data_IF_070417089166
#
_entry.id   IF_070417089166
#
_cell.length_a   1.000
_cell.length_b   1.000
_cell.length_c   1.000
_cell.angle_alpha   90.00
_cell.angle_beta   90.00
_cell.angle_gamma   90.00
#
_symmetry.space_group_name_H-M   'P 1'
#
loop_
_entity.id
_entity.type
_entity.pdbx_description
1 polymer ?
#
# COMPACT_ATOMS: atom_id res chain seq x y z
N UNK A 1 14.54 -2.70 -25.71
CA UNK A 1 14.27 -1.83 -25.29
C UNK A 1 13.89 -1.67 -23.99
N UNK A 2 14.17 -0.85 -22.92
CA UNK A 2 13.15 -1.02 -21.14
C UNK A 2 12.00 0.08 -22.17
N UNK A 3 11.19 -0.95 -21.59
CA UNK A 3 9.12 0.05 -21.93
C UNK A 3 9.50 0.84 -20.39
N UNK A 4 8.99 1.90 -20.05
CA UNK A 4 8.48 2.85 -19.34
C UNK A 4 7.26 2.50 -19.37
N UNK A 5 6.96 2.51 -17.60
CA UNK A 5 5.24 2.81 -17.36
C UNK A 5 5.17 3.70 -16.32
N UNK A 6 4.01 3.82 -16.62
CA UNK A 6 3.31 5.70 -15.61
C UNK A 6 2.52 4.45 -14.53
N UNK A 7 2.54 5.09 -13.01
CA UNK A 7 2.18 4.47 -12.07
C UNK A 7 0.95 5.71 -11.84
N UNK A 8 0.05 5.97 -11.15
CA UNK A 8 -0.89 7.22 -10.35
C UNK A 8 -0.73 5.84 -8.83
N UNK A 9 -0.66 6.41 -7.47
CA UNK A 9 -0.27 6.05 -6.32
C UNK A 9 -1.07 7.22 -5.68
N UNK A 10 -2.29 6.86 -5.24
CA UNK A 10 -3.38 7.62 -4.38
C UNK A 10 -3.37 7.65 -3.12
N UNK A 11 -2.92 8.30 -2.66
CA UNK A 11 -2.70 8.78 -1.10
C UNK A 11 -3.86 9.43 -0.76
N UNK A 12 -4.02 9.34 0.48
CA UNK A 12 -5.22 9.87 1.47
C UNK A 12 -5.78 11.61 1.07
N UNK A 13 -4.22 12.27 0.57
CA UNK A 13 -4.48 14.01 0.73
C UNK A 13 -3.49 13.93 -0.42
N UNK A 14 -3.07 13.54 -1.33
CA UNK A 14 -2.25 13.22 -2.86
C UNK A 14 -2.23 12.33 -3.58
N UNK A 15 -2.06 13.01 -5.16
CA UNK A 15 -2.24 11.81 -6.14
C UNK A 15 -0.18 11.80 -6.53
N UNK A 16 -0.21 11.00 -6.78
CA UNK A 16 1.76 11.29 -7.13
C UNK A 16 1.33 10.06 -8.83
N UNK A 17 1.56 10.99 -9.39
CA UNK A 17 2.43 10.21 -10.94
C UNK A 17 3.95 10.09 -10.97
N UNK A 18 4.15 8.94 -11.50
CA UNK A 18 5.49 8.71 -11.63
C UNK A 18 5.84 7.74 -13.04
N UNK A 19 6.42 8.12 -13.41
CA UNK A 19 7.37 7.48 -14.62
C UNK A 19 8.83 7.11 -14.39
N UNK A 20 8.98 5.70 -14.50
CA UNK A 20 9.95 5.26 -14.61
C UNK A 20 10.33 3.50 -15.71
N UNK A 21 11.40 2.97 -15.30
CA UNK A 21 11.64 1.95 -15.92
C UNK A 21 12.38 1.23 -15.05
N UNK A 22 12.99 -0.27 -15.81
CA UNK A 22 14.00 -1.42 -15.31
C UNK A 22 15.16 -0.11 -15.94
N UNK A 23 16.36 -0.16 -14.80
CA UNK A 23 17.42 0.48 -15.29
C UNK A 23 18.36 -0.71 -14.91
N UNK A 24 19.77 -0.39 -15.37
CA UNK A 24 21.04 -1.40 -15.18
C UNK A 24 20.87 -2.21 -13.75
N UNK A 25 21.27 -3.64 -14.26
CA UNK A 25 21.44 -4.34 -12.41
C UNK A 25 20.12 -4.44 -11.91
N UNK A 26 18.85 -4.27 -12.30
CA UNK A 26 17.35 -4.52 -11.85
C UNK A 26 16.97 -3.25 -10.97
N UNK A 27 18.25 -2.42 -11.07
CA UNK A 27 17.87 -0.71 -10.67
C UNK A 27 16.33 -0.17 -11.16
N UNK A 28 15.78 0.69 -10.30
CA UNK A 28 15.22 2.04 -11.23
C UNK A 28 15.24 2.79 -11.60
N UNK A 29 15.03 3.42 -12.72
CA UNK A 29 15.01 4.73 -13.22
C UNK A 29 13.88 5.61 -13.51
N UNK A 30 13.92 6.35 -12.70
CA UNK A 30 12.38 7.36 -12.36
C UNK A 30 12.55 8.60 -13.55
N UNK A 31 12.17 8.68 -13.97
CA UNK A 31 11.93 9.90 -15.19
C UNK A 31 11.43 11.21 -14.89
N UNK A 32 10.13 11.03 -14.19
CA UNK A 32 9.28 12.18 -13.98
C UNK A 32 8.23 11.72 -12.60
N UNK A 33 7.99 12.46 -11.70
CA UNK A 33 7.35 12.46 -10.58
C UNK A 33 6.43 13.69 -10.57
N UNK A 34 5.34 13.73 -10.30
CA UNK A 34 4.54 14.70 -9.90
C UNK A 34 3.22 14.25 -8.79
N UNK A 35 3.16 15.00 -7.94
CA UNK A 35 2.37 15.37 -7.06
C UNK A 35 1.44 16.90 -7.02
N UNK A 36 -0.31 16.06 -6.75
CA UNK A 36 -1.47 16.99 -6.99
C UNK A 36 -2.39 16.61 -5.37
N UNK A 37 -1.98 17.77 -5.15
CA UNK A 37 -2.66 17.75 -3.01
C UNK A 37 -4.26 17.92 -4.20
N UNK A 38 -5.13 17.23 -2.84
CA UNK A 38 -6.84 16.83 -2.78
C UNK A 38 -7.26 16.70 -1.45
N UNK A 39 -8.32 16.88 -1.06
CA UNK A 39 -9.14 16.88 0.09
C UNK A 39 -9.09 15.45 0.45
N UNK A 40 -8.77 14.87 -0.34
CA UNK A 40 -8.47 13.33 0.39
C UNK A 40 -9.87 12.17 0.59
N UNK A 41 -9.95 11.54 0.95
CA UNK A 41 -11.10 10.26 1.33
C UNK A 41 -11.02 10.08 2.60
N UNK A 42 -12.19 9.16 3.03
CA UNK A 42 -12.64 8.61 4.43
C UNK A 42 -13.65 7.78 4.29
N UNK A 43 -13.16 5.98 5.19
CA UNK A 43 -14.36 5.47 4.78
C UNK A 43 -14.74 4.76 3.22
N UNK A 44 -14.09 4.66 2.73
CA UNK A 44 -14.00 4.66 0.86
C UNK A 44 -14.71 5.30 0.23
N UNK A 45 -14.97 6.99 0.80
CA UNK A 45 -15.59 7.99 -0.33
C UNK A 45 -14.50 9.30 0.10
N UNK A 46 -14.66 9.85 -1.43
CA UNK A 46 -14.27 11.23 -1.52
C UNK A 46 -14.66 12.11 -0.74
N UNK A 47 -13.99 12.96 -0.12
CA UNK A 47 -14.58 14.36 0.11
C UNK A 47 -14.84 15.18 -0.66
N UNK A 48 -14.43 15.06 -1.54
CA UNK A 48 -15.11 15.84 -3.15
C UNK A 48 -14.40 14.62 -4.27
N UNK A 49 -15.07 14.48 -4.98
CA UNK A 49 -14.69 13.51 -6.03
C UNK A 49 -13.95 14.43 -7.29
N UNK A 50 -14.85 15.58 -7.30
CA UNK A 50 -14.47 16.25 -8.78
C UNK A 50 -12.55 16.96 -8.60
N UNK A 51 -12.47 16.73 -6.89
CA UNK A 51 -11.29 17.48 -6.76
C UNK A 51 -10.34 16.88 -6.86
N UNK A 52 -10.80 15.02 -6.79
CA UNK A 52 -9.65 13.93 -6.41
C UNK A 52 -9.51 13.67 -8.61
N UNK A 53 -10.34 13.80 -9.45
CA UNK A 53 -10.62 13.73 -10.72
C UNK A 53 -9.50 15.07 -10.96
N UNK A 54 -9.81 16.12 -11.00
CA UNK A 54 -8.97 17.25 -10.89
C UNK A 54 -7.12 16.75 -10.65
N UNK A 55 -6.97 16.34 -9.28
CA UNK A 55 -5.48 15.84 -9.05
C UNK A 55 -5.16 14.64 -9.68
N UNK A 56 -5.96 13.62 -10.15
CA UNK A 56 -5.62 12.91 -10.82
C UNK A 56 -5.03 13.33 -12.35
N UNK A 57 -5.75 14.37 -12.91
CA UNK A 57 -5.78 14.95 -14.74
C UNK A 57 -4.70 15.60 -14.27
N UNK A 58 -4.20 16.55 -13.08
CA UNK A 58 -3.02 17.35 -12.94
C UNK A 58 -1.79 16.87 -12.88
N UNK A 59 -1.65 15.66 -12.14
CA UNK A 59 -0.69 14.89 -11.97
C UNK A 59 -0.25 14.76 -12.98
N UNK A 60 -1.37 13.34 -13.76
CA UNK A 60 -1.00 12.59 -14.88
C UNK A 60 -0.77 13.78 -16.45
N UNK A 61 -1.12 14.84 -16.63
CA UNK A 61 -0.84 15.59 -17.55
C UNK A 61 0.28 16.12 -17.16
N UNK A 62 1.00 16.37 -16.32
CA UNK A 62 2.77 16.96 -15.54
C UNK A 62 3.32 16.07 -16.31
N UNK A 63 3.20 14.81 -15.83
CA UNK A 63 3.84 13.78 -16.03
C UNK A 63 3.75 13.26 -17.86
N UNK A 64 2.89 13.24 -18.73
CA UNK A 64 2.45 13.67 -19.96
C UNK A 64 3.28 14.41 -20.72
N UNK A 65 3.28 15.33 -20.09
CA UNK A 65 3.99 16.90 -20.75
C UNK A 65 5.21 16.67 -20.85
N UNK A 66 6.07 16.31 -19.46
CA UNK A 66 7.37 15.85 -19.16
C UNK A 66 8.02 14.64 -20.09
N UNK A 67 6.98 14.00 -20.52
CA UNK A 67 7.28 12.35 -21.49
C UNK A 67 7.76 12.74 -22.74
N UNK A 68 9.09 12.13 -23.31
CA UNK A 68 9.17 12.25 -24.20
C UNK A 68 8.69 11.19 -25.07
N UNK A 69 8.46 9.94 -24.19
CA UNK A 69 7.84 8.86 -24.75
C UNK A 69 6.35 8.72 -24.30
N UNK A 70 5.61 7.62 -25.91
CA UNK A 70 3.96 7.91 -25.37
C UNK A 70 4.36 6.57 -24.17
N UNK A 71 2.85 7.03 -23.36
CA UNK A 71 2.29 6.56 -22.48
C UNK A 71 1.39 5.16 -22.80
N UNK A 72 2.03 3.91 -22.71
CA UNK A 72 0.99 2.83 -23.75
C UNK A 72 0.71 2.03 -22.31
N UNK A 73 0.81 2.45 -20.94
CA UNK A 73 0.19 1.29 -20.14
C UNK A 73 0.39 2.89 -18.43
N UNK A 74 -1.26 2.55 -17.81
CA UNK A 74 -0.44 3.04 -16.82
C UNK A 74 -1.34 1.54 -15.49
N UNK A 75 -0.47 2.04 -14.51
CA UNK A 75 -1.12 1.50 -13.49
C UNK A 75 -1.82 2.42 -12.05
N UNK A 76 -2.85 1.87 -11.32
CA UNK A 76 -3.07 2.70 -9.88
C UNK A 76 -2.92 1.89 -8.91
N UNK A 77 -2.80 2.29 -8.00
CA UNK A 77 -2.45 1.77 -6.77
C UNK A 77 -4.00 2.14 -6.13
N UNK A 78 -4.70 1.22 -5.35
CA UNK A 78 -5.85 1.49 -5.40
C UNK A 78 -5.53 1.70 -3.45
N UNK A 79 -6.20 2.40 -2.81
CA UNK A 79 -5.98 2.14 -1.10
C UNK A 79 -6.58 1.57 -0.59
N UNK A 80 -6.41 0.71 0.68
CA UNK A 80 -6.81 -0.17 0.90
C UNK A 80 -8.41 0.09 1.30
N UNK A 81 -8.66 1.60 1.70
CA UNK A 81 -10.41 1.59 1.79
C UNK A 81 -11.32 1.41 0.69
N UNK A 82 -10.74 1.11 -0.54
CA UNK A 82 -12.22 1.25 -1.55
C UNK A 82 -11.51 -0.21 -2.01
N UNK A 83 -10.67 -1.22 -1.24
CA UNK A 83 -10.48 -2.94 -1.56
C UNK A 83 -11.14 -3.79 -0.50
N UNK A 84 -12.04 -5.15 -1.03
CA UNK A 84 -12.42 -6.37 -0.46
C UNK A 84 -11.12 -7.39 -0.81
N UNK A 85 -11.00 -8.13 0.08
CA UNK A 85 -9.94 -9.02 0.02
C UNK A 85 -10.72 -10.48 0.37
N UNK A 86 -11.28 -11.18 -1.03
CA UNK A 86 -11.41 -12.70 -0.75
C UNK A 86 -10.73 -13.86 -1.00
N UNK A 87 -10.60 -14.62 -0.03
CA UNK A 87 -9.67 -16.16 -0.03
C UNK A 87 -10.39 -17.04 -0.04
N UNK A 88 -10.22 -17.86 -1.43
CA UNK A 88 -10.96 -19.06 -1.68
C UNK A 88 -9.77 -19.97 -1.86
N UNK A 89 -10.13 -21.39 -1.07
CA UNK A 89 -9.23 -22.42 -1.86
C UNK A 89 -10.07 -23.41 -2.73
N UNK A 90 -9.35 -23.57 -3.69
CA UNK A 90 -9.72 -24.51 -5.00
C UNK A 90 -8.87 -25.35 -5.34
N UNK A 91 -8.53 -26.76 -5.70
CA UNK A 91 -8.32 -27.81 -6.24
C UNK A 91 -8.44 -27.95 -7.86
N UNK A 92 -7.64 -28.53 -8.85
CA UNK A 92 -7.57 -28.74 -9.88
C UNK A 92 -7.46 -30.09 -9.52
N UNK A 93 -8.16 -31.62 -10.20
CA UNK A 93 -7.21 -32.54 -10.47
C UNK A 93 -6.87 -32.82 -12.39
N UNK A 94 -5.86 -33.65 -12.44
CA UNK A 94 -5.56 -34.15 -13.74
C UNK A 94 -5.10 -35.08 -14.05
N UNK A 95 -6.10 -36.16 -13.40
CA UNK A 95 -6.60 -37.32 -14.08
C UNK A 95 -5.29 -38.24 -13.90
N UNK A 96 -4.14 -37.81 -14.11
CA UNK A 96 -2.91 -38.45 -14.61
C UNK A 96 -1.67 -37.68 -13.40
N UNK A 97 -0.47 -38.15 -13.04
CA UNK A 97 0.35 -37.52 -12.77
C UNK A 97 1.38 -36.72 -13.92
N UNK A 98 1.04 -35.49 -13.86
CA UNK A 98 1.88 -34.49 -14.54
C UNK A 98 3.10 -33.32 -13.96
N UNK A 99 3.66 -32.63 -14.53
CA UNK A 99 4.52 -31.43 -13.81
C UNK A 99 3.63 -30.11 -14.19
N UNK A 100 3.33 -29.52 -13.02
CA UNK A 100 2.60 -28.12 -13.13
C UNK A 100 3.25 -27.00 -14.08
N UNK A 101 1.93 -26.58 -14.85
CA UNK A 101 2.73 -25.24 -15.48
C UNK A 101 2.03 -23.93 -15.28
N UNK A 102 2.60 -23.12 -16.15
CA UNK A 102 2.24 -22.15 -15.77
C UNK A 102 0.24 -21.78 -15.94
N UNK A 103 0.07 -22.83 -17.37
CA UNK A 103 -1.50 -22.69 -17.78
C UNK A 103 -2.14 -23.47 -16.16
N UNK A 104 -1.80 -24.49 -15.46
CA UNK A 104 -2.37 -25.13 -14.69
C UNK A 104 -2.96 -24.06 -12.90
N UNK A 105 -1.66 -23.09 -12.79
CA UNK A 105 -2.10 -22.21 -12.09
C UNK A 105 -2.90 -21.20 -12.43
N UNK A 106 -2.82 -20.37 -13.87
CA UNK A 106 -4.11 -20.04 -14.36
C UNK A 106 -5.24 -20.47 -13.95
N UNK A 107 -5.34 -21.91 -14.94
CA UNK A 107 -6.18 -22.69 -14.55
C UNK A 107 -7.16 -22.99 -13.30
N UNK A 108 -6.52 -22.25 -12.19
CA UNK A 108 -6.54 -22.84 -10.22
C UNK A 108 -7.34 -21.34 -10.01
N UNK A 109 -6.94 -20.33 -10.46
CA UNK A 109 -7.12 -19.06 -10.25
C UNK A 109 -8.41 -18.57 -11.12
N UNK A 110 -8.51 -19.32 -12.29
CA UNK A 110 -9.60 -18.95 -12.88
C UNK A 110 -10.47 -19.49 -12.62
N UNK A 111 -10.41 -20.92 -12.26
CA UNK A 111 -11.65 -21.51 -11.52
C UNK A 111 -12.41 -20.69 -10.17
N UNK A 112 -11.49 -19.72 -9.57
CA UNK A 112 -12.32 -19.43 -8.39
C UNK A 112 -13.03 -17.88 -8.98
N UNK A 113 -12.26 -17.38 -9.69
CA UNK A 113 -12.72 -16.09 -10.28
C UNK A 113 -14.29 -16.02 -10.61
N UNK A 114 -14.91 -17.14 -11.42
CA UNK A 114 -16.25 -17.23 -11.28
C UNK A 114 -17.69 -17.61 -10.32
N UNK A 115 -17.16 -17.50 -9.38
CA UNK A 115 -17.36 -17.77 -7.98
C UNK A 115 -17.55 -16.46 -7.12
N UNK A 116 -16.58 -15.58 -7.66
CA UNK A 116 -16.53 -13.96 -6.77
C UNK A 116 -17.78 -13.16 -7.49
N UNK A 117 -18.12 -13.21 -7.15
CA UNK A 117 -18.74 -11.62 -7.16
C UNK A 117 -19.53 -10.98 -6.00
N UNK A 118 -19.29 -9.65 -6.04
CA UNK A 118 -19.61 -8.68 -5.01
C UNK A 118 -20.32 -7.39 -5.68
N UNK A 119 -21.32 -7.17 -5.11
CA UNK A 119 -21.88 -6.07 -5.77
C UNK A 119 -21.50 -4.36 -5.51
N UNK A 120 -21.14 -3.74 -6.40
CA UNK A 120 -20.65 -2.68 -6.65
C UNK A 120 -19.15 -2.75 -6.46
N UNK A 121 -18.84 -4.16 -6.82
CA UNK A 121 -17.29 -3.90 -6.82
C UNK A 121 -16.93 -5.09 -8.25
N UNK A 122 -15.39 -4.87 -8.50
CA UNK A 122 -14.98 -5.70 -9.88
C UNK A 122 -13.37 -6.53 -9.29
N UNK A 123 -13.35 -7.55 -9.59
CA UNK A 123 -12.25 -8.47 -9.07
C UNK A 123 -10.89 -7.26 -10.30
N UNK A 124 -9.90 -6.88 -9.69
CA UNK A 124 -8.91 -6.61 -9.87
C UNK A 124 -7.73 -6.97 -10.49
N UNK A 125 -7.25 -7.74 -9.66
CA UNK A 125 -6.01 -8.97 -9.29
C UNK A 125 -6.59 -10.04 -8.85
N UNK A 126 -5.43 -11.21 -8.61
CA UNK A 126 -5.67 -12.37 -8.10
C UNK A 126 -4.51 -13.03 -7.87
N UNK A 127 -4.07 -13.55 -6.99
CA UNK A 127 -2.72 -14.58 -6.74
C UNK A 127 -3.06 -15.16 -5.86
N UNK A 128 -1.94 -16.56 -6.09
CA UNK A 128 -2.06 -18.09 -4.88
C UNK A 128 -1.19 -17.24 -3.92
N UNK A 129 -1.97 -17.73 -2.29
CA UNK A 129 -1.13 -17.42 -1.31
C UNK A 129 -0.11 -18.41 -0.90
N UNK A 130 -0.44 -20.02 -1.00
CA UNK A 130 -0.10 -20.99 -1.68
C UNK A 130 -0.81 -21.87 -2.40
N UNK A 131 0.42 -22.62 -3.13
CA UNK A 131 -0.09 -23.91 -3.60
C UNK A 131 -0.24 -25.40 -2.78
N UNK A 132 -0.90 -26.13 -2.98
CA UNK A 132 -0.84 -28.02 -2.31
C UNK A 132 -1.10 -28.31 -3.29
N UNK A 133 -0.01 -29.88 -3.05
CA UNK A 133 -0.15 -31.07 -3.68
C UNK A 133 -0.78 -31.85 -3.79
N UNK A 134 -0.62 -33.53 -4.40
CA UNK A 134 -1.58 -34.29 -4.12
C UNK A 134 -0.92 -34.99 -2.65
N UNK A 135 0.38 -34.81 -1.84
CA UNK A 135 0.58 -35.34 -0.69
C UNK A 135 0.62 -34.07 0.06
N UNK A 136 -0.46 -32.83 0.11
CA UNK A 136 -0.82 -31.81 0.70
C UNK A 136 0.25 -31.23 1.32
N UNK A 137 1.27 -31.68 0.78
CA UNK A 137 2.27 -30.12 1.45
C UNK A 137 2.57 -28.37 0.30
N UNK A 138 2.35 -27.76 1.21
CA UNK A 138 2.08 -26.47 1.05
C UNK A 138 3.57 -25.86 -0.03
N UNK A 139 3.51 -25.29 -1.05
CA UNK A 139 4.46 -24.89 -1.86
C UNK A 139 4.18 -23.37 -2.12
N UNK A 140 4.85 -22.80 -2.56
CA UNK A 140 5.02 -21.00 -3.25
C UNK A 140 5.01 -21.29 -4.73
N UNK A 141 6.29 -22.03 -5.04
CA UNK A 141 6.22 -22.17 -6.62
C UNK A 141 6.25 -23.65 -6.39
N UNK A 142 4.55 -23.92 -7.83
CA UNK A 142 4.25 -25.74 -8.13
C UNK A 142 5.20 -25.86 -9.29
N UNK A 143 5.42 -24.90 -10.10
CA UNK A 143 6.10 -25.00 -11.21
C UNK A 143 7.02 -25.92 -11.78
N UNK A 144 6.82 -26.93 -12.87
CA UNK A 144 7.85 -27.89 -12.77
C UNK A 144 7.60 -29.85 -12.02
N UNK A 145 6.77 -28.99 -11.00
CA UNK A 145 6.67 -30.13 -9.60
C UNK A 145 5.33 -31.39 -10.34
N UNK A 146 5.60 -32.39 -10.43
CA UNK A 146 5.25 -34.01 -10.79
C UNK A 146 4.00 -33.79 -10.13
N UNK A 147 2.72 -33.60 -9.87
CA UNK A 147 1.50 -34.33 -9.02
C UNK A 147 0.12 -34.67 -9.52
N UNK A 148 -0.68 -35.55 -8.94
CA UNK A 148 -2.09 -35.93 -9.62
C UNK A 148 -2.94 -34.76 -9.55
N UNK A 149 -2.79 -33.48 -8.57
CA UNK A 149 -3.68 -32.32 -8.69
C UNK A 149 -3.04 -30.93 -7.59
N UNK A 150 -3.63 -30.14 -8.29
CA UNK A 150 -3.28 -28.94 -7.99
C UNK A 150 -4.40 -27.90 -7.11
N UNK A 151 -3.88 -27.92 -5.45
CA UNK A 151 -3.89 -26.80 -4.83
C UNK A 151 -4.51 -25.26 -4.50
N UNK A 152 -4.98 -25.02 -3.77
CA UNK A 152 -3.94 -23.43 -3.77
C UNK A 152 -5.49 -22.80 -2.78
N UNK A 153 -5.05 -22.11 -2.02
CA UNK A 153 -5.33 -20.65 -1.21
C UNK A 153 -5.19 -19.59 -1.90
N UNK A 154 -6.18 -19.36 -2.79
CA UNK A 154 -6.06 -17.75 -3.45
C UNK A 154 -6.43 -16.75 -3.10
N UNK A 155 -6.33 -15.88 -3.33
CA UNK A 155 -6.82 -14.10 -2.52
C UNK A 155 -7.04 -13.46 -4.16
N UNK A 156 -8.21 -12.96 -3.81
CA UNK A 156 -8.48 -12.04 -4.73
C UNK A 156 -8.57 -10.55 -4.11
N UNK A 157 -8.44 -9.43 -5.08
CA UNK A 157 -8.33 -8.14 -4.51
C UNK A 157 -9.17 -7.49 -5.51
N UNK A 158 -10.87 -7.03 -4.64
CA UNK A 158 -12.12 -6.77 -5.54
C UNK A 158 -11.75 -5.03 -5.08
N UNK A 159 -11.54 -4.26 -6.40
CA UNK A 159 -11.95 -2.52 -6.25
C UNK A 159 -13.29 -2.13 -5.76
N UNK A 160 -13.96 -1.11 -5.49
CA UNK A 160 -15.23 -0.74 -5.57
C UNK A 160 -14.96 0.28 -7.05
N UNK A 161 -16.16 -0.54 -7.62
CA UNK A 161 -16.03 0.22 -8.68
C UNK A 161 -16.37 2.03 -8.79
N UNK A 162 -16.95 2.31 -7.87
CA UNK A 162 -16.77 3.89 -7.81
C UNK A 162 -15.49 4.45 -7.85
N UNK A 163 -14.65 3.62 -6.83
CA UNK A 163 -13.36 4.34 -7.33
C UNK A 163 -12.46 4.04 -8.90
N UNK A 164 -12.88 2.97 -9.08
CA UNK A 164 -12.18 2.34 -10.30
C UNK A 164 -13.05 3.43 -12.02
N UNK A 165 -14.54 3.98 -11.46
CA UNK A 165 -14.91 4.72 -12.70
C UNK A 165 -14.23 5.66 -12.97
N UNK A 166 -14.20 6.77 -11.52
CA UNK A 166 -13.68 7.75 -10.90
C UNK A 166 -12.02 7.89 -12.04
N UNK A 167 -11.07 7.14 -11.46
CA UNK A 167 -10.13 7.12 -12.08
C UNK A 167 -9.95 6.67 -13.46
N UNK A 168 -10.52 5.34 -14.22
CA UNK A 168 -11.09 5.69 -15.62
C UNK A 168 -11.17 6.61 -16.58
N UNK A 169 -12.27 7.81 -15.56
CA UNK A 169 -12.60 9.01 -16.46
C UNK A 169 -11.29 10.12 -16.44
N UNK A 170 -11.33 9.97 -15.10
CA UNK A 170 -9.68 11.11 -14.99
C UNK A 170 -8.72 10.61 -16.14
N UNK A 171 -8.76 9.70 -16.24
CA UNK A 171 -7.60 8.65 -17.26
C UNK A 171 -7.81 9.29 -18.60
N UNK A 172 -8.77 9.06 -19.21
CA UNK A 172 -9.43 9.22 -20.23
C UNK A 172 -9.43 10.65 -20.13
N UNK A 173 -9.73 11.56 -19.72
CA UNK A 173 -9.57 13.15 -20.48
C UNK A 173 -8.18 13.45 -20.83
N UNK A 174 -6.91 12.53 -19.90
CA UNK A 174 -5.75 13.30 -20.43
C UNK A 174 -5.00 12.02 -21.55
N UNK A 175 -5.14 10.48 -22.10
CA UNK A 175 -4.17 10.18 -22.42
C UNK A 175 -5.70 8.63 -22.44
N UNK A 176 -5.42 8.58 -23.79
CA UNK A 176 -6.33 6.82 -24.52
C UNK A 176 -5.45 6.11 -23.93
N UNK A 177 -5.30 5.04 -23.16
CA UNK A 177 -4.82 4.00 -22.76
C UNK A 177 -5.63 3.11 -21.90
N UNK A 178 -4.86 1.49 -21.35
CA UNK A 178 -5.64 0.52 -20.52
C UNK A 178 -5.09 1.24 -19.33
N UNK A 179 -6.06 0.77 -18.27
CA UNK A 179 -5.65 1.16 -17.29
C UNK A 179 -5.75 0.08 -15.72
N UNK A 180 -4.52 -0.31 -15.30
CA UNK A 180 -4.49 -1.57 -14.37
C UNK A 180 -4.55 -1.09 -13.72
N UNK A 181 -4.95 -1.68 -12.40
CA UNK A 181 -5.57 -1.64 -10.55
C UNK A 181 -4.90 -3.06 -9.85
N UNK A 182 -4.31 -2.23 -8.54
CA UNK A 182 -3.47 -3.11 -8.20
C UNK A 182 -3.79 -2.92 -6.60
N UNK A 183 -4.29 -3.54 -5.17
CA UNK A 183 -4.33 -3.14 -3.89
C UNK A 183 -2.42 -2.60 -3.28
N UNK A 184 -2.77 -1.65 -3.33
CA UNK A 184 -1.67 -0.86 -2.61
C UNK A 184 -0.90 -1.97 -1.46
N UNK A 185 -1.35 -2.23 -0.62
CA UNK A 185 -1.05 -3.20 0.45
C UNK A 185 -0.11 -4.41 0.12
N UNK A 186 -0.65 -5.16 -1.17
CA UNK A 186 -0.43 -5.96 -1.82
C UNK A 186 0.76 -5.20 -2.65
N UNK A 187 0.72 -4.37 -3.35
CA UNK A 187 2.19 -4.11 -3.65
C UNK A 187 3.55 -3.74 -3.01
N UNK A 188 3.24 -2.86 -2.03
CA UNK A 188 4.09 -3.33 -0.61
C UNK A 188 4.24 -4.57 -0.33
N UNK A 189 3.67 -5.48 0.12
CA UNK A 189 3.72 -6.86 0.74
C UNK A 189 5.13 -7.45 0.07
N UNK A 190 4.34 -7.26 -1.31
CA UNK A 190 4.88 -7.99 -2.68
C UNK A 190 6.73 -7.44 -2.56
N UNK A 191 6.84 -6.45 -2.52
CA UNK A 191 8.25 -5.57 -2.71
C UNK A 191 8.83 -5.46 -1.12
N UNK A 192 8.67 -4.88 -0.76
CA UNK A 192 9.10 -4.95 1.03
C UNK A 192 9.66 -6.09 1.86
N UNK A 193 8.45 -6.54 1.57
CA UNK A 193 8.64 -8.08 2.54
C UNK A 193 8.95 -8.77 1.62
N UNK A 194 8.62 -9.21 0.18
CA UNK A 194 9.31 -9.96 -0.23
C UNK A 194 8.49 -11.66 0.30
N UNK A 195 8.49 -12.85 -0.19
CA UNK A 195 7.75 -13.83 -0.54
C UNK A 195 8.22 -14.56 1.18
N UNK A 196 7.30 -15.27 2.29
CA UNK A 196 7.60 -16.23 3.31
C UNK A 196 6.50 -17.00 3.35
N UNK A 197 7.16 -17.97 3.53
CA UNK A 197 6.01 -19.19 4.23
C UNK A 197 5.25 -18.77 5.35
N UNK A 198 5.44 -17.33 5.90
CA UNK A 198 5.04 -16.98 7.55
C UNK A 198 4.36 -15.91 7.24
N UNK A 199 2.87 -15.35 7.96
CA UNK A 199 2.83 -14.05 8.10
C UNK A 199 2.88 -12.74 8.62
N UNK A 200 3.09 -11.96 7.88
CA UNK A 200 3.79 -10.40 8.15
C UNK A 200 2.99 -9.47 8.16
N UNK A 201 2.54 -8.69 9.04
CA UNK A 201 1.77 -7.23 9.06
C UNK A 201 2.62 -6.44 8.93
N UNK A 202 2.34 -5.21 7.61
CA UNK A 202 2.41 -4.53 7.10
C UNK A 202 1.52 -3.07 7.43
N UNK A 203 2.07 -2.19 8.26
CA UNK A 203 1.24 -0.65 8.40
C UNK A 203 1.59 0.20 7.80
N UNK A 204 0.85 0.64 6.76
CA UNK A 204 1.33 1.69 5.77
C UNK A 204 -0.08 2.85 6.48
N UNK A 205 0.60 3.77 6.87
CA UNK A 205 0.11 5.01 7.65
C UNK A 205 0.45 6.02 7.07
N UNK A 206 -1.05 6.36 6.34
CA UNK A 206 -1.20 7.53 5.22
C UNK A 206 -1.09 8.65 6.19
N UNK A 207 -1.84 9.73 5.67
CA UNK A 207 -1.82 11.22 5.99
C UNK A 207 -2.93 10.84 6.84
N UNK A 208 -4.35 10.39 6.32
CA UNK A 208 -5.46 10.45 7.12
C UNK A 208 -6.22 9.30 7.49
N UNK A 209 -5.41 8.03 6.45
CA UNK A 209 -5.86 6.68 6.61
C UNK A 209 -4.75 5.97 6.75
N UNK A 210 -4.82 5.01 8.22
CA UNK A 210 -4.13 3.25 7.47
C UNK A 210 -4.88 2.28 6.78
N UNK A 211 -3.44 1.50 6.74
CA UNK A 211 -3.85 0.17 6.24
C UNK A 211 -3.43 -0.71 6.82
N UNK A 212 -4.09 -1.59 7.38
CA UNK A 212 -3.03 -2.93 7.99
C UNK A 212 -2.81 -4.43 7.06
N UNK A 213 -2.41 -4.78 6.68
CA UNK A 213 -2.11 -5.72 5.65
C UNK A 213 -0.83 -6.68 5.90
N UNK A 214 -1.84 -8.23 6.27
CA UNK A 214 -1.51 -9.83 6.80
C UNK A 214 -0.83 -9.72 5.64
N UNK A 215 0.62 -10.39 5.07
CA UNK A 215 0.83 -10.71 3.53
C UNK A 215 1.58 -11.88 4.14
N UNK A 216 1.20 -13.08 3.48
CA UNK A 216 2.05 -14.23 2.94
C UNK A 216 2.11 -15.22 2.30
N UNK A 217 3.15 -15.91 1.44
CA UNK A 217 3.35 -16.27 0.18
C UNK A 217 3.44 -15.66 -0.46
N UNK A 218 2.42 -15.15 -1.47
CA UNK A 218 2.03 -14.24 -2.91
C UNK A 218 0.88 -13.64 -2.78
N UNK A 219 -0.15 -13.46 -1.28
CA UNK A 219 -1.01 -12.92 -1.38
C UNK A 219 -1.09 -12.62 -0.11
N UNK A 220 -2.80 -11.86 0.29
CA UNK A 220 -2.84 -10.84 1.34
C UNK A 220 -4.06 -11.71 1.80
N UNK A 221 -3.63 -12.30 3.41
CA UNK A 221 -4.63 -13.15 3.96
C UNK A 221 -5.62 -12.20 4.41
N UNK A 222 -5.54 -11.08 5.22
CA UNK A 222 -6.02 -10.21 5.99
C UNK A 222 -5.49 -8.66 5.55
N UNK A 223 -6.72 -7.89 5.60
CA UNK A 223 -6.59 -6.45 5.76
C UNK A 223 -7.86 -5.67 6.31
N UNK A 224 -7.19 -4.93 6.66
CA UNK A 224 -8.30 -3.50 7.44
C UNK A 224 -7.90 -2.35 6.80
N UNK A 225 -8.55 -1.14 7.08
CA UNK A 225 -8.37 0.32 6.52
C UNK A 225 -9.18 1.00 7.58
N UNK A 226 -8.72 1.89 8.47
CA UNK A 226 -8.85 2.77 9.21
C UNK A 226 -8.45 4.66 9.12
N UNK A 227 -9.51 5.01 9.63
CA UNK A 227 -9.50 6.55 9.74
C UNK A 227 -8.42 6.69 10.45
N UNK A 228 -7.32 7.29 10.35
CA UNK A 228 -6.37 7.27 11.53
C UNK A 228 -4.74 7.54 10.36
N UNK A 229 -4.08 9.04 10.66
CA UNK A 229 -2.62 9.04 9.98
C UNK A 229 -2.13 10.14 10.44
N UNK A 230 -0.60 10.61 9.72
CA UNK A 230 -0.03 11.62 10.18
C UNK A 230 -0.85 13.14 10.54
N UNK A 231 -1.87 13.21 9.81
CA UNK A 231 -2.92 14.59 10.14
C UNK A 231 -3.83 14.64 10.92
N UNK A 232 -3.88 13.56 11.84
CA UNK A 232 -4.36 13.59 13.13
C UNK A 232 -3.19 13.68 13.98
N UNK A 233 -2.27 13.43 13.95
CA UNK A 233 -1.02 13.75 14.87
C UNK A 233 -1.33 15.68 14.84
N UNK A 234 -1.18 15.74 13.76
CA UNK A 234 -1.42 17.58 13.18
C UNK A 234 -2.19 17.94 13.80
N UNK A 235 -3.60 17.31 14.15
CA UNK A 235 -5.03 18.06 14.42
C UNK A 235 -5.11 17.69 15.53
N UNK A 236 -4.06 17.04 16.99
CA UNK A 236 -3.47 17.12 18.30
C UNK A 236 -2.95 18.37 18.79
N UNK A 237 -1.99 18.45 17.54
CA UNK A 237 -1.52 19.75 18.27
C UNK A 237 -2.38 20.96 18.01
N UNK A 238 -2.69 21.25 16.94
CA UNK A 238 -3.84 22.36 16.45
C UNK A 238 -4.56 22.21 17.47
N UNK A 239 -5.21 21.02 18.07
CA UNK A 239 -6.52 21.27 19.28
C UNK A 239 -5.36 21.97 20.76
N UNK A 240 -4.59 21.54 20.65
CA UNK A 240 -3.78 21.62 21.93
C UNK A 240 -2.96 22.85 22.31
N UNK A 241 -2.54 23.62 20.74
CA UNK A 241 -1.98 24.23 21.02
C UNK A 241 -2.47 25.87 20.56
N UNK A 242 -3.47 25.94 19.45
CA UNK A 242 -4.51 26.48 18.68
C UNK A 242 -3.39 27.48 17.44
N UNK A 243 -2.31 25.93 17.59
CA UNK A 243 -1.27 26.23 16.23
C UNK A 243 -2.18 26.52 14.57
N UNK A 244 -1.54 27.18 13.86
CA UNK A 244 -2.41 26.91 12.50
C UNK A 244 -1.68 25.44 11.70
N UNK A 245 -2.93 24.82 10.91
CA UNK A 245 -2.54 23.44 10.75
C UNK A 245 -1.20 23.68 9.92
N UNK A 246 -0.21 24.35 9.64
CA UNK A 246 0.83 24.08 8.59
C UNK A 246 1.89 24.55 9.65
N UNK A 247 1.55 25.06 10.64
CA UNK A 247 2.78 25.06 11.98
C UNK A 247 2.57 23.84 12.50
N UNK A 248 1.74 23.24 13.04
CA UNK A 248 1.96 22.24 13.56
C UNK A 248 1.87 21.03 12.89
N UNK A 249 2.07 21.25 11.44
CA UNK A 249 2.55 19.95 10.53
C UNK A 249 4.38 20.42 10.53
N UNK A 250 5.00 21.73 10.73
CA UNK A 250 5.84 21.70 10.53
C UNK A 250 6.46 21.24 12.26
N UNK A 251 6.39 21.60 13.49
CA UNK A 251 6.09 21.22 14.82
C UNK A 251 6.33 19.77 14.64
N UNK A 252 5.13 18.85 13.94
CA UNK A 252 5.35 17.80 14.16
C UNK A 252 6.25 16.76 13.99
N UNK A 253 7.08 16.82 12.98
CA UNK A 253 8.43 17.06 12.00
C UNK A 253 9.26 17.11 12.60
N UNK A 254 9.17 18.04 13.87
CA UNK A 254 10.92 17.90 14.69
C UNK A 254 10.40 16.89 15.95
N UNK A 255 9.32 16.44 16.08
CA UNK A 255 9.20 15.97 17.51
C UNK A 255 10.25 14.82 17.39
N UNK A 256 10.19 14.21 18.40
CA UNK A 256 11.65 13.29 18.89
C UNK A 256 10.71 12.30 20.57
N UNK A 257 10.14 11.63 20.09
CA UNK A 257 9.74 10.78 21.08
C UNK A 257 10.78 10.12 21.86
N UNK A 258 12.00 9.75 21.56
CA UNK A 258 12.92 8.85 22.27
C UNK A 258 14.24 10.33 22.62
N UNK A 259 15.23 9.72 23.03
CA UNK A 259 16.42 10.32 23.50
C UNK A 259 16.57 11.41 22.67
N UNK A 260 16.54 13.16 23.31
CA UNK A 260 16.88 14.12 22.49
C UNK A 260 18.15 14.50 22.75
N UNK A 261 19.29 14.40 22.12
CA UNK A 261 20.54 14.83 21.97
C UNK A 261 20.43 16.02 22.34
N UNK A 262 21.80 16.59 23.19
CA UNK A 262 21.40 18.00 23.29
C UNK A 262 20.81 18.24 24.73
N UNK A 263 19.69 17.77 25.28
CA UNK A 263 18.62 18.46 26.30
C UNK A 263 18.08 19.41 25.90
N UNK A 264 17.48 19.78 24.35
CA UNK A 264 16.38 20.33 24.53
C UNK A 264 15.44 19.88 25.06
N UNK A 265 15.15 21.21 25.45
CA UNK A 265 13.46 21.38 26.28
C UNK A 265 12.22 21.77 26.43
N UNK A 266 12.67 22.66 24.44
CA UNK A 266 11.32 23.09 24.16
C UNK A 266 11.45 22.94 23.04
N UNK A 267 10.29 22.78 22.16
CA UNK A 267 9.93 23.28 20.29
C UNK A 267 9.81 24.75 20.36
N UNK A 268 10.25 25.14 19.17
CA UNK A 268 9.82 26.68 18.70
C UNK A 268 8.51 26.17 18.02
N UNK A 269 7.38 27.16 18.25
CA UNK A 269 6.01 26.69 16.78
C UNK A 269 5.57 28.37 16.78
N UNK A 270 5.46 28.59 15.34
CA UNK A 270 4.39 29.88 15.07
C UNK A 270 2.92 29.92 15.22
N UNK A 271 2.95 30.89 16.24
CA UNK A 271 1.31 31.66 16.56
C UNK A 271 1.08 32.36 16.34
N UNK A 272 0.32 32.97 15.80
CA UNK A 272 -0.19 34.31 15.28
C UNK A 272 1.22 35.56 15.14
N UNK A 273 2.32 34.50 14.05
CA UNK A 273 2.94 35.70 13.74
C UNK A 273 4.40 35.34 14.97
N UNK A 274 4.12 35.01 15.87
CA UNK A 274 5.35 35.05 17.08
C UNK A 274 5.51 33.60 17.08
N UNK A 275 7.10 33.46 17.50
CA UNK A 275 7.26 32.28 18.14
C UNK A 275 7.13 32.17 19.37
N UNK A 276 6.62 30.90 19.73
CA UNK A 276 6.10 30.25 21.27
C UNK A 276 6.80 29.10 21.35
N UNK A 277 7.65 29.05 22.76
CA UNK A 277 7.71 27.45 22.83
C UNK A 277 7.43 26.86 24.02
N UNK A 278 6.96 25.58 23.29
CA UNK A 278 6.73 24.72 23.76
C UNK A 278 7.18 23.84 24.56
N UNK A 279 7.11 23.52 25.70
CA UNK A 279 7.95 21.89 26.73
C UNK A 279 8.10 20.53 25.33
N UNK A 280 9.23 20.30 25.74
CA UNK A 280 9.31 18.47 25.03
C UNK A 280 8.43 17.96 25.66
N UNK A 281 8.41 17.59 27.08
CA UNK A 281 7.49 16.75 26.90
C UNK A 281 6.09 16.56 26.88
N UNK A 282 5.64 17.86 26.95
CA UNK A 282 4.21 18.33 26.78
C UNK A 282 4.10 17.99 25.53
N UNK A 283 4.92 18.38 24.68
CA UNK A 283 4.44 17.90 22.71
C UNK A 283 4.53 16.44 22.30
N UNK A 284 5.64 15.86 23.24
CA UNK A 284 5.44 14.52 22.93
C UNK A 284 4.60 13.93 23.56
N UNK A 285 4.45 14.04 24.91
CA UNK A 285 2.67 13.21 25.37
C UNK A 285 1.59 13.48 24.38
N UNK A 286 1.43 14.31 23.92
CA UNK A 286 0.20 14.86 22.93
C UNK A 286 0.45 14.06 21.95
N UNK A 287 1.30 13.93 21.35
CA UNK A 287 1.88 13.27 20.34
C UNK A 287 1.44 11.31 20.22
N UNK A 288 2.33 11.11 21.71
CA UNK A 288 2.50 9.67 22.23
C UNK A 288 1.21 9.51 22.65
N UNK A 289 -0.61 10.17 22.70
CA UNK A 289 -1.41 9.79 23.08
C UNK A 289 -2.01 9.51 22.11
N UNK A 290 -2.04 10.41 20.69
CA UNK A 290 -2.58 10.27 19.86
C UNK A 290 -2.13 8.69 18.84
N UNK A 291 -0.34 8.55 19.08
CA UNK A 291 -0.56 7.28 18.15
C UNK A 291 -0.92 5.80 19.39
N UNK A 292 -1.28 6.29 20.62
CA UNK A 292 -2.02 5.36 21.19
C UNK A 292 -3.20 4.55 20.94
N UNK A 293 -3.77 6.06 20.03
CA UNK A 293 -5.21 5.47 19.29
C UNK A 293 -5.15 4.42 17.82
N UNK A 294 -3.63 5.26 17.00
CA UNK A 294 -3.32 3.93 15.86
C UNK A 294 -3.06 2.59 16.86
N UNK A 295 -1.96 2.36 17.64
CA UNK A 295 -1.90 1.42 18.07
C UNK A 295 -2.94 0.70 18.87
N UNK A 296 -3.98 0.84 19.19
CA UNK A 296 -5.33 0.05 19.88
C UNK A 296 -6.05 -0.08 18.52
N UNK A 297 -6.52 0.32 17.25
CA UNK A 297 -7.00 -0.39 15.84
C UNK A 297 -5.70 -0.91 15.09
N UNK A 298 -4.86 -1.11 15.44
CA UNK A 298 -3.51 -2.37 15.15
C UNK A 298 -3.91 -3.15 15.98
N UNK A 299 -4.31 -3.17 17.15
CA UNK A 299 -4.58 -4.56 18.23
C UNK A 299 -5.27 -5.06 17.81
N UNK A 300 -7.02 -4.27 17.89
CA UNK A 300 -8.25 -5.03 17.29
C UNK A 300 -8.33 -5.94 16.23
N UNK A 301 -7.08 -5.36 15.62
CA UNK A 301 -6.68 -6.26 14.20
C UNK A 301 -6.66 -7.00 14.41
N UNK A 302 -5.44 -7.33 14.85
CA UNK A 302 -4.67 -8.31 15.68
C UNK A 302 -5.11 -9.63 16.55
N UNK A 303 -6.24 -8.94 17.05
CA UNK A 303 -7.08 -9.59 17.80
C UNK A 303 -8.11 -10.69 17.14
N UNK A 304 -8.71 -9.78 15.98
CA UNK A 304 -9.75 -10.23 15.21
C UNK A 304 -9.13 -11.61 14.34
N UNK A 305 -7.78 -11.15 13.42
CA UNK A 305 -6.93 -12.12 12.81
C UNK A 305 -6.74 -13.32 13.79
N UNK A 306 -6.19 -13.26 14.53
CA UNK A 306 -5.19 -14.22 15.49
C UNK A 306 -5.99 -15.57 15.63
N UNK A 307 -6.75 -16.20 15.20
CA UNK A 307 -7.78 -17.56 15.39
C UNK A 307 -7.59 -17.81 13.65
N UNK A 308 -7.36 -16.63 12.53
CA UNK A 308 -7.09 -17.02 11.44
C UNK A 308 -5.52 -17.42 10.63
N UNK A 309 -4.72 -16.66 11.67
CA UNK A 309 -3.31 -16.47 11.20
C UNK A 309 -2.42 -16.21 12.34
N UNK A 310 -1.43 -16.82 12.70
CA UNK A 310 -0.23 -16.61 13.47
C UNK A 310 0.65 -15.32 12.49
N UNK A 311 -0.01 -14.48 13.53
CA UNK A 311 1.44 -12.90 12.62
C UNK A 311 2.87 -13.09 13.04
N UNK A 312 3.77 -13.30 12.53
CA UNK A 312 5.15 -13.39 13.22
C UNK A 312 6.05 -12.32 13.30
N UNK A 313 5.78 -11.13 12.34
CA UNK A 313 6.42 -9.49 12.36
C UNK A 313 5.41 -8.79 11.86
N UNK A 314 5.67 -7.38 12.61
CA UNK A 314 5.10 -6.24 12.32
C UNK A 314 5.89 -5.28 11.60
N UNK A 315 5.64 -4.86 10.60
CA UNK A 315 6.27 -3.48 9.95
C UNK A 315 5.45 -2.49 9.80
N UNK A 316 5.87 -1.48 9.80
CA UNK A 316 5.32 -0.25 9.52
C UNK A 316 6.13 0.66 8.59
N UNK A 317 5.41 1.29 7.62
CA UNK A 317 5.70 2.53 6.45
C UNK A 317 4.92 3.53 6.28
N UNK A 318 5.18 4.06 5.30
CA UNK A 318 4.01 4.98 4.72
C UNK A 318 4.89 6.71 5.20
N UNK A 319 3.90 7.73 4.95
CA UNK A 319 4.34 8.89 4.64
C UNK A 319 3.89 9.57 6.34
N UNK A 320 2.89 8.88 6.88
CA UNK A 320 2.10 9.72 8.06
C UNK A 320 3.17 10.15 9.14
N UNK A 321 3.27 8.86 9.93
CA UNK A 321 4.58 9.13 10.87
C UNK A 321 6.24 8.62 10.64
N UNK A 322 6.74 9.12 9.76
CA UNK A 322 7.63 8.73 8.53
C UNK A 322 8.98 10.36 9.47
N UNK A 323 8.29 11.02 9.69
CA UNK A 323 8.78 12.43 10.31
C UNK A 323 8.77 12.18 11.98
N UNK A 324 8.37 11.17 12.23
CA UNK A 324 8.22 11.30 14.24
C UNK A 324 8.91 10.26 14.23
N UNK A 325 10.40 10.62 15.08
CA UNK A 325 11.48 10.05 15.63
C UNK A 325 10.90 9.19 16.99
N UNK A 326 10.76 7.92 17.03
CA UNK A 326 10.42 6.82 18.06
C UNK A 326 9.17 6.58 18.05
N UNK A 327 8.25 7.20 16.96
CA UNK A 327 6.67 6.49 16.87
C UNK A 327 6.55 4.91 16.63
N UNK A 328 7.94 4.39 15.84
CA UNK A 328 7.67 2.64 15.94
C UNK A 328 7.93 2.35 17.42
N UNK A 329 9.07 2.87 17.89
CA UNK A 329 9.27 2.39 19.26
C UNK A 329 8.32 2.30 19.95
N UNK A 330 7.41 3.43 20.42
CA UNK A 330 6.11 3.79 20.80
C UNK A 330 5.30 2.77 20.36
N UNK A 331 5.04 2.56 19.53
CA UNK A 331 4.00 1.38 19.25
C UNK A 331 3.96 0.39 19.56
N UNK A 332 5.49 -0.05 18.89
CA UNK A 332 5.63 -1.64 19.84
C UNK A 332 5.59 -1.71 21.29
N UNK A 333 6.20 -0.32 22.10
CA UNK A 333 5.85 -0.47 23.20
C UNK A 333 4.29 -0.87 23.79
N UNK A 334 3.39 -0.41 22.85
CA UNK A 334 1.90 -0.60 23.20
C UNK A 334 1.56 -2.15 23.12
N UNK A 335 1.74 -2.18 21.55
CA UNK A 335 1.46 -3.81 21.52
C UNK A 335 1.88 -4.95 21.99
N UNK A 336 3.56 -4.81 22.91
CA UNK A 336 4.00 -5.39 23.54
C UNK A 336 4.45 -6.60 22.56
N UNK A 337 4.86 -5.96 21.41
CA UNK A 337 5.91 -7.15 20.16
C UNK A 337 6.56 -5.49 19.07
N UNK A 338 7.50 -6.47 18.85
CA UNK A 338 9.04 -5.69 17.89
C UNK A 338 7.55 -5.09 16.57
N UNK A 339 8.36 -3.55 16.47
CA UNK A 339 7.44 -2.94 14.97
C UNK A 339 9.09 -2.50 14.12
N UNK A 340 9.07 -3.05 13.47
CA UNK A 340 10.05 -2.06 12.57
C UNK A 340 9.53 -1.50 11.40
N UNK A 341 10.50 -0.47 10.71
CA UNK A 341 10.25 0.61 9.75
C UNK A 341 10.64 0.33 8.51
N UNK A 342 9.74 0.29 7.88
CA UNK A 342 10.55 -0.31 6.07
C UNK A 342 10.19 0.83 5.24
N UNK A 343 11.15 0.67 4.75
CA UNK A 343 11.21 1.51 3.72
C UNK A 343 11.84 0.98 2.00
N UNK A 344 11.54 1.44 0.99
CA UNK A 344 12.76 0.75 -0.23
C UNK A 344 13.57 1.12 0.00
N UNK A 345 14.87 0.35 -0.62
CA UNK A 345 16.09 -0.26 -0.81
C UNK A 345 16.14 0.39 -2.07
N UNK A 346 15.92 2.15 -2.48
CA UNK A 346 16.21 2.64 -3.87
C UNK A 346 16.88 3.72 -3.73
N UNK A 347 17.70 3.86 -4.09
CA UNK A 347 18.85 5.26 -4.28
C UNK A 347 17.78 6.39 -4.65
N UNK A 348 17.79 7.35 -3.32
CA UNK A 348 16.94 8.72 -3.60
C UNK A 348 15.30 8.47 -3.39
N UNK A 349 14.87 7.05 -3.24
CA UNK A 349 13.90 6.60 -3.04
C UNK A 349 13.51 6.05 -1.66
N UNK A 350 14.74 6.20 -0.78
CA UNK A 350 14.97 5.01 0.65
C UNK A 350 14.32 5.47 1.64
N UNK A 351 12.66 6.47 1.83
CA UNK A 351 11.93 7.20 3.01
C UNK A 351 11.17 6.14 2.84
N UNK A 352 10.44 5.39 4.28
CA UNK A 352 9.26 5.08 3.80
C UNK A 352 7.75 5.90 3.17
N UNK A 353 7.74 7.43 3.07
CA UNK A 353 6.91 7.97 2.50
C UNK A 353 7.13 7.66 1.04
N UNK A 354 7.88 6.71 0.16
CA UNK A 354 7.85 6.46 -1.06
C UNK A 354 7.16 5.00 -1.59
N UNK A 355 6.85 4.17 -0.33
CA UNK A 355 7.07 2.78 -0.18
C UNK A 355 6.00 2.36 -1.20
N UNK A 356 4.58 3.59 -1.11
CA UNK A 356 3.46 2.78 -1.97
C UNK A 356 3.91 3.21 -3.23
N UNK A 357 4.44 4.50 -4.06
CA UNK A 357 4.69 4.51 -4.87
C UNK A 357 5.70 3.89 -5.76
N UNK A 358 6.78 3.30 -4.99
CA UNK A 358 8.09 2.68 -5.54
C UNK A 358 7.36 0.80 -5.50
N UNK A 359 7.10 0.33 -4.23
CA UNK A 359 5.67 -1.16 -4.60
C UNK A 359 5.45 -0.89 -5.74
N UNK A 360 4.29 0.10 -5.96
CA UNK A 360 3.33 -0.28 -7.43
C UNK A 360 4.21 0.02 -8.43
N UNK A 361 5.52 0.92 -8.60
CA UNK A 361 6.67 0.97 -9.73
C UNK A 361 7.18 -0.41 -10.22
N UNK A 362 7.56 -0.88 -9.19
CA UNK A 362 7.86 -2.48 -8.99
C UNK A 362 7.23 -3.73 -9.58
N UNK A 363 5.89 -3.11 -8.84
CA UNK A 363 5.19 -4.32 -9.49
C UNK A 363 4.49 -3.94 -11.12
N UNK A 364 4.17 -2.47 -11.39
CA UNK A 364 3.92 -2.18 -13.03
C UNK A 364 5.17 -3.01 -13.67
N UNK A 365 6.20 -3.03 -13.43
CA UNK A 365 7.34 -2.89 -14.27
C UNK A 365 7.79 -4.13 -14.28
N UNK A 366 6.71 -5.82 -13.57
CA UNK A 366 7.05 -6.92 -13.20
C UNK A 366 5.93 -7.44 -13.73
N UNK A 367 4.92 -7.04 -14.30
CA UNK A 367 3.22 -7.16 -14.68
C UNK A 367 3.09 -6.70 -16.38
N UNK A 368 4.12 -6.09 -17.15
CA UNK A 368 3.98 -4.98 -18.30
C UNK A 368 3.41 -6.47 -19.00
N UNK A 369 3.34 -7.27 -19.32
CA UNK A 369 2.90 -8.47 -20.72
C UNK A 369 1.63 -9.01 -20.71
N UNK A 370 0.96 -8.35 -19.42
CA UNK A 370 -0.46 -9.42 -19.40
C UNK A 370 -2.03 -8.76 -19.36
N UNK A 371 -2.14 -7.51 -19.89
CA UNK A 371 -3.01 -6.38 -20.19
C UNK A 371 -3.75 -6.87 -21.36
N UNK A 372 -4.33 -7.71 -21.54
CA UNK A 372 -5.64 -7.79 -21.66
C UNK A 372 -6.84 -8.66 -21.46
N UNK A 373 -8.11 -8.04 -21.04
CA UNK A 373 -9.43 -8.55 -20.76
C UNK A 373 -9.65 -9.57 -19.46
N UNK A 374 -8.93 -8.49 -18.24
CA UNK A 374 -9.46 -9.64 -17.20
C UNK A 374 -8.66 -9.34 -15.88
N UNK A 375 -8.74 -9.88 -14.88
CA UNK A 375 -7.66 -10.41 -13.77
C UNK A 375 -6.41 -10.67 -14.15
N UNK A 376 -5.36 -9.98 -13.35
CA UNK A 376 -4.24 -10.30 -13.64
C UNK A 376 -4.09 -11.25 -12.58
N UNK A 377 -3.07 -12.19 -13.01
CA UNK A 377 -2.56 -13.61 -12.46
C UNK A 377 -1.17 -12.83 -12.11
N UNK A 378 -0.87 -12.87 -10.43
CA UNK A 378 0.54 -12.74 -9.57
C UNK A 378 1.04 -14.13 -10.23
N UNK A 379 2.06 -13.92 -10.96
CA UNK A 379 3.21 -15.30 -10.73
C UNK A 379 4.58 -14.48 -10.58
N UNK A 380 4.91 -15.78 -9.96
CA UNK A 380 6.52 -15.19 -9.67
C UNK A 380 7.47 -15.55 -10.76
N UNK A 381 8.22 -14.97 -10.57
CA UNK A 381 9.66 -14.55 -11.53
C UNK A 381 11.24 -14.71 -10.98
#
# INVERSE_FOLDING_TARGET
MNKSVTIIDVGSSKITALTGERGVNGTFAVHSVYDAEYEGFSEGKFFDESDFRNAVITALSAVVDSSYKRINEIFVGVPGAFIRIENRKFRLSFGRRKKVSEKDENDLIEAGKKKIALDGYEPIYASAIYYSLDDNRKVLDPRGVATTSLGGLVTYQLCEKYFSDAVRSAVASVVKTDVGFVFDGYAEGRFLLGESDYARLIIDVGYITTTSTVFMGNGVVAKDSFDFGGGYLTAALVEKYGLSPSSAEKLKREVSLGYIRGGKSQYLAELDGDLKSLPVEDVNETVKSALDELAGNVDSFLEENSAKVKINEIYITGGGISAVRGAAEHIAGRLGQAVEVLAPSVPGYNKSIYSSAISLLDFALSNKKRFYGGIRYGFNR
#
